data_IF_720918184440
#
_entry.id   IF_720918184440
#
_cell.length_a   1.000
_cell.length_b   1.000
_cell.length_c   1.000
_cell.angle_alpha   90.00
_cell.angle_beta   90.00
_cell.angle_gamma   90.00
#
_symmetry.space_group_name_H-M   'P 1'
#
loop_
_entity.id
_entity.type
_entity.pdbx_description
1 polymer ?
#
# COMPACT_ATOMS: atom_id res chain seq x y z
N UNK A 1 11.88 4.07 -20.02
CA UNK A 1 11.58 4.47 -18.35
C UNK A 1 12.31 2.89 -17.96
N UNK A 2 12.50 2.52 -17.16
CA UNK A 2 13.59 0.60 -16.63
C UNK A 2 12.43 0.34 -15.49
N UNK A 3 12.17 -1.26 -16.07
CA UNK A 3 11.60 -2.01 -15.11
C UNK A 3 12.11 -1.99 -13.88
N UNK A 4 11.48 -2.48 -12.88
CA UNK A 4 11.60 -1.96 -11.33
C UNK A 4 12.25 -3.80 -11.27
N UNK A 5 11.46 -4.29 -11.80
CA UNK A 5 11.92 -6.07 -11.55
C UNK A 5 13.51 -6.54 -12.00
N UNK A 6 13.24 -6.42 -13.08
CA UNK A 6 14.36 -6.50 -14.33
C UNK A 6 15.41 -5.67 -14.86
N UNK A 7 15.03 -4.06 -14.76
CA UNK A 7 16.05 -2.90 -15.01
C UNK A 7 15.91 -3.14 -16.73
N UNK A 8 15.37 -4.09 -17.54
CA UNK A 8 14.74 -3.87 -19.18
C UNK A 8 14.40 -2.49 -19.46
N UNK A 9 15.10 -1.84 -19.99
CA UNK A 9 14.33 -0.18 -20.91
C UNK A 9 12.28 -1.22 -20.98
N UNK A 10 11.85 0.08 -21.00
CA UNK A 10 10.62 0.21 -21.03
C UNK A 10 10.02 1.15 -21.35
N UNK A 11 8.73 0.89 -22.85
CA UNK A 11 8.43 2.22 -23.08
C UNK A 11 7.78 2.89 -22.17
N UNK A 12 6.52 3.73 -22.41
CA UNK A 12 5.27 4.66 -22.19
C UNK A 12 4.25 4.95 -23.03
N UNK A 13 4.26 4.33 -24.09
CA UNK A 13 3.34 4.36 -24.92
C UNK A 13 2.89 3.08 -25.25
N UNK A 14 2.13 2.23 -25.64
CA UNK A 14 1.72 1.19 -26.10
C UNK A 14 1.83 -0.11 -25.53
N UNK A 15 2.06 -0.27 -23.94
CA UNK A 15 2.77 -1.50 -23.51
C UNK A 15 1.49 -1.94 -22.09
N UNK A 16 1.45 -2.79 -22.17
CA UNK A 16 0.15 -3.20 -21.28
C UNK A 16 0.29 -3.21 -19.34
N UNK A 17 1.51 -3.82 -19.45
CA UNK A 17 2.41 -3.92 -17.97
C UNK A 17 3.17 -2.86 -17.95
N UNK A 18 3.07 -1.70 -17.57
CA UNK A 18 3.67 -0.36 -17.23
C UNK A 18 3.48 -0.32 -15.88
N UNK A 19 4.01 -0.18 -14.89
CA UNK A 19 5.68 -0.08 -15.11
C UNK A 19 7.04 -1.33 -15.68
N UNK A 20 6.25 -2.27 -15.48
CA UNK A 20 7.07 -3.55 -16.33
C UNK A 20 7.07 -3.67 -17.56
N UNK A 21 7.83 -4.62 -17.57
CA UNK A 21 8.57 -5.34 -19.59
C UNK A 21 7.37 -5.76 -19.84
N UNK A 22 6.89 -6.60 -19.12
CA UNK A 22 5.73 -7.75 -19.01
C UNK A 22 5.37 -8.26 -18.08
N UNK A 23 4.01 -9.07 -18.35
CA UNK A 23 3.35 -9.90 -17.10
C UNK A 23 4.26 -10.61 -15.87
N UNK A 24 5.20 -11.49 -16.71
CA UNK A 24 6.17 -11.88 -15.69
C UNK A 24 6.71 -11.16 -14.44
N UNK A 25 6.79 -10.14 -14.37
CA UNK A 25 7.66 -9.05 -14.17
C UNK A 25 6.43 -8.45 -13.18
N UNK A 26 5.61 -8.12 -13.47
CA UNK A 26 4.48 -7.78 -12.46
C UNK A 26 4.22 -8.35 -11.76
N UNK A 27 3.93 -9.74 -11.80
CA UNK A 27 3.34 -11.07 -11.16
C UNK A 27 4.98 -11.60 -10.11
N UNK A 28 5.65 -10.80 -10.55
CA UNK A 28 6.85 -11.47 -9.32
C UNK A 28 6.91 -10.11 -8.57
N UNK A 29 6.61 -8.85 -8.58
CA UNK A 29 6.34 -7.88 -8.25
C UNK A 29 5.34 -8.12 -6.97
N UNK A 30 4.57 -8.34 -7.79
CA UNK A 30 3.16 -9.26 -6.47
C UNK A 30 3.53 -10.01 -5.92
N UNK A 31 4.35 -10.95 -6.27
CA UNK A 31 5.08 -12.00 -5.39
C UNK A 31 5.44 -11.54 -4.25
N UNK A 32 6.18 -10.56 -4.81
CA UNK A 32 7.42 -9.93 -3.68
C UNK A 32 6.53 -9.16 -2.61
N UNK A 33 5.34 -8.27 -3.11
CA UNK A 33 4.53 -7.93 -2.20
C UNK A 33 4.35 -9.01 -1.00
N UNK A 34 3.12 -10.03 -1.52
CA UNK A 34 2.43 -10.67 -1.30
C UNK A 34 3.20 -11.63 0.24
N UNK A 35 4.31 -11.66 0.40
CA UNK A 35 5.22 -12.57 1.06
C UNK A 35 5.76 -11.78 1.84
N UNK A 36 5.72 -10.21 2.06
CA UNK A 36 6.35 -9.17 2.51
C UNK A 36 8.05 -8.88 2.28
N UNK A 37 7.81 -9.54 1.11
CA UNK A 37 9.58 -9.05 0.34
C UNK A 37 9.99 -7.93 0.70
N UNK A 38 9.18 -6.78 0.45
CA UNK A 38 9.50 -5.58 0.19
C UNK A 38 9.05 -4.94 1.96
N UNK A 39 10.19 -4.60 2.59
CA UNK A 39 9.97 -4.03 3.84
C UNK A 39 10.89 -3.05 4.43
N UNK A 40 10.36 -1.86 4.89
CA UNK A 40 11.19 -0.52 5.40
C UNK A 40 11.80 -0.81 6.86
N UNK A 41 13.17 -0.65 7.14
CA UNK A 41 13.58 -1.24 8.01
C UNK A 41 13.56 -0.34 9.05
N UNK A 42 12.86 -0.19 10.19
CA UNK A 42 12.75 0.24 11.34
C UNK A 42 13.37 0.08 12.97
N UNK A 43 13.25 0.96 13.69
CA UNK A 43 13.91 0.58 15.00
C UNK A 43 13.19 -0.81 15.49
N UNK A 44 13.75 -1.56 16.60
CA UNK A 44 13.07 -2.46 16.97
C UNK A 44 11.88 -1.92 17.66
N UNK A 45 11.00 -3.25 17.05
CA UNK A 45 9.48 -2.78 18.56
C UNK A 45 10.02 -3.24 19.89
N UNK A 46 9.81 -2.34 20.64
CA UNK A 46 9.61 -2.39 22.31
C UNK A 46 8.62 -3.07 22.51
N UNK A 47 8.48 -3.90 23.62
CA UNK A 47 6.93 -3.94 23.59
C UNK A 47 6.16 -3.41 24.46
N UNK A 48 6.67 -1.85 25.26
CA UNK A 48 6.13 -0.89 25.49
C UNK A 48 5.67 0.16 24.85
N UNK A 49 5.83 0.09 23.31
CA UNK A 49 5.25 1.10 22.74
C UNK A 49 3.81 1.31 22.53
N UNK A 50 3.49 2.08 23.29
CA UNK A 50 1.73 2.48 23.08
C UNK A 50 1.73 2.95 21.60
N UNK A 51 1.14 2.00 20.71
CA UNK A 51 0.92 2.15 19.36
C UNK A 51 -0.35 3.21 19.12
N UNK A 52 0.50 4.83 18.58
CA UNK A 52 -0.76 5.55 18.64
C UNK A 52 -1.85 5.39 17.64
N UNK A 53 -2.99 5.19 18.89
CA UNK A 53 -4.34 5.00 17.87
C UNK A 53 -4.55 6.62 17.29
N UNK A 54 -4.57 6.30 16.22
CA UNK A 54 -5.03 6.82 15.16
C UNK A 54 -6.67 6.96 15.28
N UNK A 55 -7.08 8.28 16.34
CA UNK A 55 -8.04 8.33 16.82
C UNK A 55 -9.16 9.30 16.11
N UNK A 56 -10.03 8.77 15.20
CA UNK A 56 -10.69 9.14 14.40
C UNK A 56 -11.79 10.42 14.56
N UNK A 57 -11.15 11.19 14.00
CA UNK A 57 -11.88 12.80 14.51
C UNK A 57 -13.10 13.00 14.22
N UNK A 58 -14.32 12.23 13.76
CA UNK A 58 -15.23 12.30 12.91
C UNK A 58 -16.72 11.32 13.92
N UNK A 59 -16.62 11.06 15.09
CA UNK A 59 -17.70 10.08 15.94
C UNK A 59 -18.44 11.47 16.50
N UNK A 60 -17.70 12.75 16.15
CA UNK A 60 -19.10 13.87 16.65
C UNK A 60 -20.10 14.50 16.07
N UNK A 61 -20.72 13.40 14.77
CA UNK A 61 -22.31 13.83 14.49
C UNK A 61 -23.34 12.58 14.94
N UNK A 62 -22.98 12.73 16.31
CA UNK A 62 -24.70 12.13 16.65
C UNK A 62 -25.45 13.45 17.21
N UNK A 63 -25.81 13.89 15.96
CA UNK A 63 -27.18 14.66 15.73
C UNK A 63 -28.35 14.11 16.51
N UNK A 64 -29.00 14.61 17.46
CA UNK A 64 -30.48 14.57 17.65
C UNK A 64 -31.21 14.40 16.49
N UNK A 65 -31.18 12.92 16.76
CA UNK A 65 -32.76 12.51 16.47
C UNK A 65 -33.68 12.38 17.48
N UNK A 66 -34.65 13.08 17.54
CA UNK A 66 -35.83 12.89 18.62
C UNK A 66 -36.76 11.94 17.27
N UNK A 67 -37.51 11.15 17.92
CA UNK A 67 -38.26 10.44 17.16
C UNK A 67 -39.72 11.09 17.53
N UNK A 68 -40.33 12.09 15.97
CA UNK A 68 -41.63 12.19 16.16
C UNK A 68 -42.64 10.61 16.73
N UNK A 69 -43.96 11.30 17.40
CA UNK A 69 -44.34 10.52 17.84
C UNK A 69 -44.91 9.73 19.31
#
# INVERSE_FOLDING_TARGET
MKCPVCRTPTEWKDNHWRPFCSERCQLTDLGTWATGGYRIPGPPLTVDQEVPTDEDPDTSRTGSITPDN
#
